data_IF_091579071274
#
_entry.id   IF_091579071274
#
_cell.length_a   1.000
_cell.length_b   1.000
_cell.length_c   1.000
_cell.angle_alpha   90.00
_cell.angle_beta   90.00
_cell.angle_gamma   90.00
#
_symmetry.space_group_name_H-M   'P 1'
#
loop_
_entity.id
_entity.type
_entity.pdbx_description
1 polymer ?
#
# COMPACT_ATOMS: atom_id res chain seq x y z
N UNK A 1 -15.24 -11.91 -20.85
CA UNK A 1 -15.28 -10.72 -19.42
C UNK A 1 -13.48 -11.56 -17.93
N UNK A 2 -13.22 -10.58 -17.64
CA UNK A 2 -12.26 -11.23 -16.50
C UNK A 2 -12.90 -11.46 -15.39
N UNK A 3 -12.44 -12.49 -14.67
CA UNK A 3 -12.30 -12.73 -13.04
C UNK A 3 -11.34 -11.39 -12.25
N UNK A 4 -11.46 -11.64 -11.53
CA UNK A 4 -10.51 -10.44 -10.55
C UNK A 4 -9.43 -11.25 -9.91
N UNK A 5 -9.27 -12.30 -10.33
CA UNK A 5 -7.94 -13.32 -10.82
C UNK A 5 -7.28 -12.63 -11.20
N UNK A 6 -7.75 -13.04 -12.48
CA UNK A 6 -6.79 -12.34 -13.78
C UNK A 6 -6.17 -11.04 -13.83
N UNK A 7 -7.52 -10.27 -12.99
CA UNK A 7 -7.09 -8.95 -13.03
C UNK A 7 -5.68 -8.76 -12.00
N UNK A 8 -5.56 -9.38 -10.97
CA UNK A 8 -5.08 -9.48 -9.52
C UNK A 8 -3.34 -10.48 -10.69
N UNK A 9 -3.18 -11.42 -11.65
CA UNK A 9 -2.43 -11.92 -12.40
C UNK A 9 -1.89 -10.77 -13.04
N UNK A 10 -2.43 -9.81 -13.81
CA UNK A 10 -1.68 -9.12 -14.91
C UNK A 10 -0.60 -7.96 -13.75
N UNK A 11 -0.95 -7.84 -12.49
CA UNK A 11 -0.22 -7.16 -11.72
C UNK A 11 0.93 -8.54 -10.65
N UNK A 12 0.92 -9.58 -11.40
CA UNK A 12 1.68 -10.32 -10.72
C UNK A 12 1.62 -10.76 -9.03
N UNK A 13 0.24 -10.73 -8.79
CA UNK A 13 -0.30 -10.96 -7.49
C UNK A 13 -1.37 -11.99 -7.70
N UNK A 14 -1.48 -12.38 -6.48
CA UNK A 14 -2.80 -13.59 -5.86
C UNK A 14 -3.10 -13.62 -4.36
N UNK A 15 -4.52 -13.75 -4.49
CA UNK A 15 -4.63 -13.96 -3.32
C UNK A 15 -4.37 -15.03 -2.30
N UNK A 16 -3.63 -16.12 -3.22
CA UNK A 16 -3.04 -17.24 -2.26
C UNK A 16 -1.66 -16.58 -1.96
N UNK A 17 -1.18 -15.45 -2.33
CA UNK A 17 0.20 -15.41 -1.60
C UNK A 17 0.14 -14.83 -0.57
N UNK A 18 1.51 -15.01 0.04
CA UNK A 18 1.70 -15.09 1.62
C UNK A 18 1.54 -13.77 2.18
N UNK A 19 1.89 -12.86 1.35
CA UNK A 19 2.55 -11.28 1.47
C UNK A 19 0.62 -10.89 1.66
N UNK A 20 -0.58 -11.41 1.49
CA UNK A 20 -2.20 -11.08 1.47
C UNK A 20 -2.24 -10.96 3.02
N UNK A 21 -2.43 -9.30 3.41
CA UNK A 21 -2.42 -9.12 4.81
C UNK A 21 -3.93 -9.13 5.14
N UNK A 22 -4.82 -8.75 4.01
CA UNK A 22 -6.29 -8.42 4.05
C UNK A 22 -7.06 -9.23 2.59
N UNK A 23 -7.95 -10.22 2.78
CA UNK A 23 -9.10 -10.16 1.68
C UNK A 23 -10.11 -10.28 2.14
N UNK A 24 -11.20 -9.31 1.83
CA UNK A 24 -12.48 -9.27 2.55
C UNK A 24 -13.38 -8.89 1.61
N UNK A 25 -14.29 -9.02 1.66
CA UNK A 25 -15.58 -8.22 0.78
C UNK A 25 -15.96 -7.26 1.67
N UNK A 26 -16.12 -6.03 1.65
CA UNK A 26 -16.53 -5.15 1.66
C UNK A 26 -17.70 -4.84 1.28
N UNK A 27 -19.38 -4.56 2.18
CA UNK A 27 -19.96 -4.08 1.61
C UNK A 27 -20.70 -2.63 1.04
N UNK A 28 -20.57 -2.38 0.37
CA UNK A 28 -21.19 -0.70 -0.49
C UNK A 28 -20.97 0.32 0.07
N UNK A 29 -22.12 -0.16 1.68
CA UNK A 29 -22.53 1.30 2.47
C UNK A 29 -21.01 1.13 3.62
N UNK A 30 -20.43 0.36 3.73
CA UNK A 30 -18.87 0.36 4.71
C UNK A 30 -17.57 0.99 3.78
N UNK A 31 -17.82 1.28 2.82
CA UNK A 31 -16.74 1.85 1.99
C UNK A 31 -17.05 3.44 1.15
N UNK A 32 -16.35 4.40 0.93
CA UNK A 32 -16.87 5.30 -0.04
C UNK A 32 -15.05 5.92 -0.40
N UNK A 33 -15.39 5.96 -1.80
CA UNK A 33 -14.07 6.16 -2.70
C UNK A 33 -14.50 7.69 -3.36
N UNK A 34 -13.68 8.84 -2.94
CA UNK A 34 -13.62 10.05 -3.26
C UNK A 34 -15.30 10.44 -2.78
N UNK A 35 -15.54 10.46 -1.62
CA UNK A 35 -17.11 10.34 -1.21
C UNK A 35 -18.12 9.88 -2.00
N UNK A 36 -17.90 9.42 -3.19
CA UNK A 36 -19.02 8.49 -3.95
C UNK A 36 -18.91 6.78 -3.29
N UNK A 37 -19.59 6.05 -3.07
CA UNK A 37 -20.52 5.09 -3.07
C UNK A 37 -20.06 4.13 -4.43
N UNK A 38 -19.71 2.93 -4.11
CA UNK A 38 -19.83 1.74 -5.21
C UNK A 38 -20.52 0.99 -5.58
N UNK A 39 -21.28 1.28 -6.13
CA UNK A 39 -22.37 -0.24 -6.32
C UNK A 39 -22.31 -1.28 -6.92
N UNK A 40 -22.23 -2.62 -6.45
CA UNK A 40 -21.84 -4.00 -6.04
C UNK A 40 -20.90 -5.05 -5.10
N UNK A 41 -20.50 -5.87 -5.12
CA UNK A 41 -19.83 -6.15 -4.67
C UNK A 41 -18.51 -5.99 -4.77
N UNK A 42 -17.81 -5.40 -3.46
CA UNK A 42 -16.40 -4.80 -3.48
C UNK A 42 -15.54 -5.97 -2.91
N UNK A 43 -14.42 -6.03 -3.05
CA UNK A 43 -13.48 -6.70 -2.31
C UNK A 43 -12.25 -6.31 -2.07
N UNK A 44 -11.28 -6.05 -0.64
CA UNK A 44 -10.48 -5.21 -0.65
C UNK A 44 -9.32 -6.48 -0.24
N UNK A 45 -8.26 -6.28 -0.78
CA UNK A 45 -7.22 -7.27 -1.27
C UNK A 45 -5.67 -6.54 -0.79
N UNK A 46 -5.30 -6.66 0.50
CA UNK A 46 -4.36 -5.55 1.05
C UNK A 46 -2.87 -6.31 0.73
N UNK A 47 -2.22 -6.27 0.07
CA UNK A 47 -0.74 -7.02 0.39
C UNK A 47 0.36 -6.05 1.13
N UNK A 48 1.47 -6.41 1.36
CA UNK A 48 2.05 -5.31 2.30
C UNK A 48 2.57 -4.13 1.36
N UNK A 49 2.61 -3.86 0.00
CA UNK A 49 3.07 -2.24 -0.72
C UNK A 49 1.93 -1.98 -0.98
N UNK A 50 0.91 -2.79 -2.03
CA UNK A 50 -0.31 -1.80 -1.98
C UNK A 50 -1.95 -2.64 -1.53
N UNK A 51 -2.78 -1.85 -2.00
CA UNK A 51 -4.10 -2.64 -1.86
C UNK A 51 -4.74 -2.01 -3.10
N UNK A 52 -5.59 -3.47 -3.22
CA UNK A 52 -6.97 -3.20 -4.23
C UNK A 52 -8.13 -3.02 -3.82
N UNK A 53 -8.51 -2.61 -4.37
CA UNK A 53 -10.49 -2.09 -4.18
C UNK A 53 -11.41 -2.66 -5.44
N UNK A 54 -11.85 -3.96 -5.34
CA UNK A 54 -12.13 -4.78 -6.92
C UNK A 54 -13.77 -4.48 -6.90
N UNK A 55 -14.20 -3.37 -7.11
CA UNK A 55 -16.14 -4.31 -7.67
C UNK A 55 -16.05 -5.43 -8.64
N UNK A 56 -16.70 -6.38 -8.14
CA UNK A 56 -17.36 -7.50 -8.86
C UNK A 56 -18.93 -7.46 -9.27
N UNK A 57 -19.38 -8.28 -10.25
CA UNK A 57 -20.89 -8.76 -9.96
C UNK A 57 -21.32 -10.65 -10.71
N UNK A 58 -21.98 -11.04 -10.05
CA UNK A 58 -22.38 -12.12 -9.84
C UNK A 58 -21.10 -12.89 -9.63
N UNK A 59 -21.00 -13.98 -10.39
CA UNK A 59 -19.75 -14.86 -10.34
C UNK A 59 -18.02 -14.51 -10.38
N UNK A 60 -17.92 -13.58 -9.76
CA UNK A 60 -16.53 -12.73 -9.79
C UNK A 60 -16.16 -12.05 -10.96
N UNK A 61 -17.07 -11.55 -11.44
CA UNK A 61 -17.10 -10.87 -13.16
C UNK A 61 -16.57 -9.10 -12.49
N UNK A 62 -15.27 -8.70 -12.83
CA UNK A 62 -14.78 -7.77 -12.87
C UNK A 62 -15.83 -6.51 -13.38
N UNK A 63 -16.02 -5.37 -12.38
CA UNK A 63 -16.61 -4.40 -13.62
C UNK A 63 -15.38 -2.83 -13.16
N UNK A 64 -15.26 -2.75 -11.89
CA UNK A 64 -14.26 -1.74 -11.93
C UNK A 64 -13.28 -1.94 -10.83
N UNK A 65 -12.01 -1.05 -10.79
CA UNK A 65 -10.76 -1.24 -9.30
C UNK A 65 -10.34 -0.57 -8.99
N UNK A 66 -9.49 -0.38 -8.30
CA UNK A 66 -8.81 0.98 -8.31
C UNK A 66 -7.15 0.05 -7.14
N UNK A 67 -6.34 0.45 -7.69
CA UNK A 67 -4.75 -0.13 -7.13
C UNK A 67 -4.33 0.94 -6.20
N UNK A 68 -3.88 0.96 -4.98
CA UNK A 68 -3.47 2.10 -4.08
C UNK A 68 -2.16 1.96 -3.19
N UNK A 69 -1.06 2.53 -3.67
CA UNK A 69 0.33 2.39 -2.94
C UNK A 69 0.33 2.88 -2.27
N UNK A 70 1.30 2.34 -0.93
CA UNK A 70 1.15 2.09 0.27
C UNK A 70 2.44 3.17 0.68
N UNK A 71 3.64 2.73 -0.03
CA UNK A 71 4.73 3.17 0.05
C UNK A 71 5.19 4.25 -0.39
N UNK A 72 6.09 5.25 0.77
CA UNK A 72 6.10 6.59 0.31
C UNK A 72 7.55 6.60 -1.08
N UNK A 73 8.12 5.62 -0.91
CA UNK A 73 9.76 5.61 -1.89
C UNK A 73 9.23 5.31 -3.50
N UNK A 74 8.25 4.09 -3.17
CA UNK A 74 7.62 4.03 -4.61
C UNK A 74 6.45 4.93 -5.32
N UNK A 75 5.85 5.64 -4.50
CA UNK A 75 5.25 7.23 -4.54
C UNK A 75 5.94 8.25 -5.27
N UNK A 76 6.95 8.77 -4.72
CA UNK A 76 7.97 9.35 -5.17
C UNK A 76 8.64 9.03 -6.83
N UNK A 77 8.82 7.99 -6.38
CA UNK A 77 9.57 7.10 -7.42
C UNK A 77 8.47 7.76 -9.14
N UNK A 78 7.44 7.12 -8.88
CA UNK A 78 6.82 7.50 -9.88
C UNK A 78 6.26 8.62 -9.96
N UNK A 79 6.43 9.66 -8.94
CA UNK A 79 5.94 10.85 -9.25
C UNK A 79 7.01 11.40 -10.29
N UNK A 80 8.52 11.00 -9.74
CA UNK A 80 9.53 11.23 -10.51
C UNK A 80 9.37 10.75 -11.67
N UNK A 81 9.11 9.75 -12.35
CA UNK A 81 9.51 8.84 -13.16
C UNK A 81 8.19 9.79 -14.22
N UNK A 82 6.82 10.20 -13.78
CA UNK A 82 5.85 10.35 -14.36
C UNK A 82 5.70 12.02 -14.79
N UNK A 83 7.21 12.80 -14.07
CA UNK A 83 7.44 14.33 -14.13
C UNK A 83 6.23 15.00 -13.23
N UNK A 84 5.14 14.69 -12.44
CA UNK A 84 4.29 15.16 -12.54
C UNK A 84 4.43 15.97 -10.79
N UNK A 85 4.23 16.90 -10.27
CA UNK A 85 4.70 17.30 -9.00
C UNK A 85 3.24 16.90 -7.83
N UNK A 86 3.47 16.50 -6.27
CA UNK A 86 2.63 15.98 -5.78
C UNK A 86 1.47 17.24 -5.60
N UNK A 87 1.67 18.23 -5.77
CA UNK A 87 1.12 19.40 -5.43
C UNK A 87 -0.37 19.26 -6.76
N UNK A 88 0.21 19.31 -7.81
CA UNK A 88 -0.75 18.94 -9.26
C UNK A 88 -1.81 18.05 -9.21
N UNK A 89 -1.26 16.97 -8.34
CA UNK A 89 -2.54 15.72 -7.85
C UNK A 89 -3.24 15.95 -6.99
N UNK A 90 -2.60 16.81 -5.64
CA UNK A 90 -3.54 17.62 -4.91
C UNK A 90 -3.15 16.41 -3.63
N UNK A 91 -1.53 16.10 -3.42
CA UNK A 91 -1.60 15.34 -2.17
C UNK A 91 -0.79 15.97 -1.50
N UNK A 92 -1.39 16.25 -0.16
CA UNK A 92 -0.64 16.69 0.92
C UNK A 92 0.58 16.11 1.32
N UNK A 93 1.78 16.44 1.76
CA UNK A 93 2.54 16.22 2.61
C UNK A 93 2.44 16.18 3.29
N UNK A 94 2.73 14.79 4.54
CA UNK A 94 1.97 14.13 5.16
C UNK A 94 2.86 14.31 6.69
N UNK A 95 4.36 14.60 6.46
CA UNK A 95 5.08 15.20 7.15
C UNK A 95 6.29 16.72 7.10
N UNK A 96 5.15 17.40 6.83
CA UNK A 96 5.80 18.95 6.76
C UNK A 96 6.20 19.03 8.24
N UNK A 97 5.75 18.83 9.44
CA UNK A 97 6.58 19.55 10.98
C UNK A 97 7.58 18.96 10.79
N UNK A 98 7.62 17.23 10.40
CA UNK A 98 8.87 17.00 10.89
C UNK A 98 10.33 17.31 9.71
N UNK A 99 9.78 17.40 8.31
CA UNK A 99 10.72 18.56 7.52
C UNK A 99 11.05 19.55 8.48
N UNK A 100 10.23 20.58 8.74
CA UNK A 100 10.55 21.92 9.20
C UNK A 100 11.47 21.38 10.58
N UNK A 101 10.90 20.41 11.03
CA UNK A 101 11.69 19.99 12.75
C UNK A 101 13.54 19.21 12.70
N UNK A 102 13.63 19.02 11.34
CA UNK A 102 15.14 18.60 10.77
C UNK A 102 15.63 19.79 10.16
N UNK A 103 15.18 20.46 9.18
CA UNK A 103 15.59 21.90 8.89
C UNK A 103 16.27 22.46 9.86
N UNK A 104 15.43 22.80 11.16
CA UNK A 104 15.76 23.58 12.36
C UNK A 104 16.70 23.11 12.78
N UNK A 105 16.97 21.73 13.10
CA UNK A 105 17.92 20.95 13.72
C UNK A 105 19.37 20.97 12.62
N UNK A 106 19.31 21.40 11.64
CA UNK A 106 20.57 21.18 10.96
C UNK A 106 20.57 19.50 10.45
N UNK A 107 19.76 18.67 11.02
CA UNK A 107 19.74 17.42 10.43
C UNK A 107 19.14 17.03 8.79
N UNK A 108 19.79 15.43 8.70
CA UNK A 108 19.60 15.27 6.66
C UNK A 108 18.51 15.67 6.54
N UNK A 109 17.89 15.80 5.34
CA UNK A 109 16.81 16.13 4.79
C UNK A 109 15.69 14.84 4.67
N UNK A 110 14.25 15.10 5.80
CA UNK A 110 14.06 13.98 5.77
C UNK A 110 12.96 14.36 4.53
N UNK A 111 12.82 12.81 3.78
CA UNK A 111 11.98 12.80 2.50
C UNK A 111 10.34 12.92 2.95
N UNK A 112 10.07 13.48 1.79
CA UNK A 112 8.39 13.70 1.58
C UNK A 112 7.65 12.59 2.12
N UNK A 113 6.62 12.44 2.99
CA UNK A 113 5.62 11.29 2.81
C UNK A 113 4.13 11.62 2.19
N UNK A 114 3.58 11.08 1.38
CA UNK A 114 2.71 11.07 0.45
C UNK A 114 0.88 9.95 1.43
N UNK A 115 1.65 9.48 1.64
CA UNK A 115 0.46 7.76 1.98
C UNK A 115 -0.02 8.65 3.44
N UNK A 116 -1.03 8.66 4.05
CA UNK A 116 -1.73 8.97 5.13
C UNK A 116 -3.09 8.05 5.66
N UNK A 117 -2.80 7.66 6.51
CA UNK A 117 -3.79 6.85 7.22
C UNK A 117 -4.04 7.41 8.68
N UNK A 118 -5.39 7.42 8.81
CA UNK A 118 -6.52 8.07 9.83
C UNK A 118 -7.43 7.21 10.49
N UNK A 119 -7.07 6.60 11.75
CA UNK A 119 -8.14 6.30 12.74
C UNK A 119 -7.85 6.93 13.74
N UNK A 120 -9.30 7.75 13.26
CA UNK A 120 -10.18 8.42 15.16
C UNK A 120 -10.34 7.07 15.77
N UNK A 121 -9.77 7.67 17.30
CA UNK A 121 -10.21 6.68 18.10
C UNK A 121 -11.60 7.00 18.68
N UNK A 122 -12.40 5.64 18.60
CA UNK A 122 -13.79 5.57 18.72
C UNK A 122 -14.41 5.84 17.48
N UNK A 123 -14.04 6.84 16.73
CA UNK A 123 -14.61 6.47 15.06
C UNK A 123 -14.46 5.14 14.67
N UNK A 124 -15.67 5.06 13.61
CA UNK A 124 -16.34 3.73 13.14
C UNK A 124 -15.56 3.81 11.54
N UNK A 125 -14.96 4.50 11.06
CA UNK A 125 -14.23 4.43 9.67
C UNK A 125 -12.89 5.31 9.69
N UNK A 126 -12.01 4.26 9.02
CA UNK A 126 -10.28 4.40 8.47
C UNK A 126 -10.79 5.34 7.14
N UNK A 127 -9.29 6.33 7.39
CA UNK A 127 -9.54 7.11 6.23
C UNK A 127 -7.77 6.75 5.64
N UNK A 128 -8.16 6.80 4.19
CA UNK A 128 -6.88 6.54 3.55
C UNK A 128 -6.63 7.73 2.67
N UNK A 129 -5.58 8.86 2.60
CA UNK A 129 -5.32 9.31 1.52
C UNK A 129 -4.06 8.85 0.55
N UNK A 130 -4.14 8.53 -0.56
CA UNK A 130 -2.88 7.94 -1.54
C UNK A 130 -3.24 7.73 -2.96
N UNK A 131 -1.63 8.10 -3.67
CA UNK A 131 -2.00 8.15 -4.98
C UNK A 131 -2.23 6.72 -5.47
N UNK A 132 -3.00 6.37 -6.39
CA UNK A 132 -3.14 4.99 -6.95
C UNK A 132 -3.33 5.28 -8.68
N UNK A 133 -4.16 4.27 -9.49
CA UNK A 133 -4.79 4.25 -10.28
C UNK A 133 -6.08 3.21 -10.39
N UNK A 134 -7.04 3.44 -11.84
CA UNK A 134 -8.04 2.86 -11.93
C UNK A 134 -7.22 1.32 -12.82
N UNK A 135 -7.70 0.24 -12.48
CA UNK A 135 -7.78 -0.70 -12.72
C UNK A 135 -8.85 -1.80 -13.44
N UNK A 136 -8.51 -1.27 -15.03
CA UNK A 136 -9.11 -2.47 -15.64
C UNK A 136 -8.80 -3.54 -15.87
N UNK A 137 -9.56 -4.20 -17.13
CA UNK A 137 -9.08 -5.09 -17.89
C UNK A 137 -8.04 -5.21 -18.54
N UNK A 138 -7.15 -4.11 -18.85
CA UNK A 138 -6.04 -3.44 -19.54
C UNK A 138 -4.66 -3.91 -18.83
N UNK A 139 -4.02 -3.99 -19.87
CA UNK A 139 -2.31 -4.97 -19.48
C UNK A 139 -1.05 -4.06 -19.27
N UNK A 140 -2.05 -1.89 -19.64
CA UNK A 140 -1.20 -1.16 -19.87
C UNK A 140 -1.72 0.13 -19.08
N UNK A 141 -1.08 0.77 -18.24
CA UNK A 141 -2.01 1.71 -17.85
C UNK A 141 -1.10 3.17 -17.82
N UNK A 142 -1.44 4.48 -18.75
CA UNK A 142 -0.92 5.11 -18.92
C UNK A 142 -0.33 5.76 -17.69
N UNK A 143 0.48 6.83 -17.36
CA UNK A 143 1.34 7.25 -15.71
C UNK A 143 0.48 8.25 -15.81
N UNK A 144 -0.16 8.96 -16.56
CA UNK A 144 -1.44 10.45 -16.73
C UNK A 144 -2.46 10.11 -16.04
N UNK A 145 -2.95 8.59 -15.64
CA UNK A 145 -4.23 8.62 -15.08
C UNK A 145 -3.50 8.26 -13.43
N UNK A 146 -2.47 8.78 -13.16
CA UNK A 146 -2.35 8.78 -11.48
C UNK A 146 -3.47 9.76 -11.07
N UNK A 147 -4.17 9.46 -10.16
CA UNK A 147 -5.05 10.07 -9.55
C UNK A 147 -4.74 10.15 -7.72
N UNK A 148 -4.95 11.05 -7.16
CA UNK A 148 -5.31 10.46 -5.32
C UNK A 148 -6.64 10.22 -5.30
N UNK A 149 -6.66 9.36 -4.34
CA UNK A 149 -7.82 8.87 -3.88
C UNK A 149 -8.21 9.09 -2.33
N UNK A 150 -9.08 9.85 -1.92
CA UNK A 150 -9.75 9.70 -0.49
C UNK A 150 -10.40 8.39 -0.13
N UNK A 151 -10.07 7.32 0.37
CA UNK A 151 -11.26 5.67 1.01
C UNK A 151 -11.55 6.30 1.89
N UNK A 152 -12.88 5.86 2.13
CA UNK A 152 -12.49 6.15 3.45
C UNK A 152 -13.77 4.42 4.41
N UNK A 153 -13.08 3.80 4.50
CA UNK A 153 -13.78 2.20 5.27
C UNK A 153 -14.26 1.92 6.24
N UNK A 154 -15.16 2.01 6.47
CA UNK A 154 -15.50 1.08 7.97
C UNK A 154 -14.87 0.33 8.45
N UNK A 155 -14.47 0.09 9.88
CA UNK A 155 -12.88 -0.75 10.62
C UNK A 155 -13.75 -2.20 10.57
N UNK A 156 -14.58 -2.61 10.33
CA UNK A 156 -15.43 -3.48 10.63
C UNK A 156 -15.77 -3.79 11.72
N UNK A 157 -16.99 -4.87 12.18
CA UNK A 157 -17.98 -5.36 13.46
C UNK A 157 -16.89 -6.13 14.48
N UNK A 158 -16.38 -6.94 13.58
CA UNK A 158 -15.36 -7.94 14.78
C UNK A 158 -14.18 -7.46 14.87
N UNK A 159 -13.41 -7.99 15.72
CA UNK A 159 -11.90 -7.60 16.46
C UNK A 159 -11.01 -8.62 14.91
N UNK A 160 -11.20 -9.34 14.73
CA UNK A 160 -10.35 -9.85 13.56
C UNK A 160 -10.32 -9.37 12.07
N UNK A 161 -11.71 -8.93 11.62
CA UNK A 161 -11.94 -8.45 10.90
C UNK A 161 -11.12 -6.89 10.62
N UNK A 162 -11.51 -6.24 11.87
CA UNK A 162 -10.71 -5.21 11.90
C UNK A 162 -9.24 -4.89 12.02
N UNK A 163 -8.24 -5.80 12.66
CA UNK A 163 -7.29 -6.18 12.58
C UNK A 163 -6.61 -6.61 11.21
N UNK A 164 -7.08 -7.39 10.36
CA UNK A 164 -6.65 -7.26 9.14
C UNK A 164 -6.91 -6.55 7.87
N UNK A 165 -8.20 -5.54 8.22
CA UNK A 165 -8.13 -4.73 7.40
C UNK A 165 -7.24 -3.74 7.50
N UNK A 166 -7.46 -3.40 8.91
CA UNK A 166 -5.99 -2.30 9.21
C UNK A 166 -4.93 -2.18 8.78
N UNK A 167 -4.31 -3.91 8.55
CA UNK A 167 -3.21 -4.19 8.43
C UNK A 167 -3.14 -3.95 6.71
N UNK A 168 -4.16 -4.34 5.90
CA UNK A 168 -4.10 -4.85 4.69
C UNK A 168 -4.21 -3.25 3.96
N UNK A 169 -4.42 -2.08 4.31
CA UNK A 169 -4.43 -0.55 4.43
C UNK A 169 -3.67 0.50 5.20
N UNK A 170 -2.83 0.04 6.07
CA UNK A 170 -1.94 0.53 6.76
C UNK A 170 -0.65 0.50 6.18
N UNK A 171 -0.05 1.69 5.84
CA UNK A 171 2.05 1.26 5.99
C UNK A 171 2.45 0.32 7.12
N UNK A 172 3.44 -0.50 6.66
CA UNK A 172 4.00 -1.15 7.34
C UNK A 172 4.91 -0.70 7.82
N UNK A 173 5.58 -0.69 9.65
CA UNK A 173 6.61 -0.16 9.84
C UNK A 173 8.01 -1.09 9.51
N UNK A 174 9.14 -0.43 10.44
CA UNK A 174 10.08 -1.71 10.33
C UNK A 174 10.23 -3.34 11.05
N UNK A 175 9.41 -3.41 12.03
CA UNK A 175 9.21 -4.21 12.64
C UNK A 175 7.65 -4.95 12.41
N UNK A 176 6.72 -4.71 11.13
CA UNK A 176 6.06 -5.43 10.53
C UNK A 176 6.43 -6.19 9.79
N UNK A 177 7.16 -5.05 9.21
CA UNK A 177 8.20 -5.85 7.76
C UNK A 177 8.93 -7.05 8.46
N UNK A 178 9.86 -6.66 9.41
CA UNK A 178 10.43 -7.74 9.89
C UNK A 178 9.44 -9.11 10.28
N UNK A 179 8.47 -8.73 10.78
CA UNK A 179 7.39 -10.30 11.19
C UNK A 179 6.70 -10.64 10.03
N UNK A 180 6.67 -10.16 9.06
CA UNK A 180 6.43 -10.44 7.69
C UNK A 180 7.39 -11.16 7.18
N UNK A 181 8.56 -10.50 7.10
CA UNK A 181 9.72 -11.25 6.28
C UNK A 181 9.88 -12.47 7.12
N UNK A 182 9.65 -12.62 8.40
CA UNK A 182 9.31 -14.36 9.00
C UNK A 182 8.55 -14.83 8.38
N UNK A 183 7.12 -14.83 8.86
CA UNK A 183 5.91 -15.09 8.30
C UNK A 183 5.99 -15.40 6.89
N UNK A 184 6.80 -15.11 5.78
CA UNK A 184 7.08 -15.31 4.08
C UNK A 184 7.86 -16.24 4.18
N UNK A 185 8.91 -16.29 5.30
CA UNK A 185 10.10 -17.58 5.33
C UNK A 185 11.04 -16.89 4.68
N UNK A 186 11.13 -15.44 4.62
CA UNK A 186 12.53 -14.74 3.72
C UNK A 186 13.84 -14.81 4.91
N UNK A 187 13.28 -14.45 5.99
CA UNK A 187 14.20 -14.80 7.34
C UNK A 187 13.89 -15.65 8.37
N UNK A 188 14.55 -16.35 8.99
CA UNK A 188 14.65 -16.74 10.71
C UNK A 188 14.71 -15.56 11.50
N UNK A 189 13.85 -16.19 12.88
CA UNK A 189 14.01 -15.66 13.62
C UNK A 189 15.12 -15.56 14.46
N UNK A 190 15.92 -16.25 14.24
CA UNK A 190 17.46 -16.44 14.43
C UNK A 190 18.00 -15.08 13.79
N UNK A 191 17.77 -15.39 12.51
CA UNK A 191 18.98 -13.79 11.68
C UNK A 191 17.96 -12.38 12.70
N UNK A 192 16.37 -12.07 12.41
CA UNK A 192 15.89 -11.20 13.28
C UNK A 192 16.55 -10.58 14.32
N UNK A 193 16.98 -11.68 15.39
CA UNK A 193 17.61 -11.44 17.01
C UNK A 193 18.82 -11.01 16.65
N UNK A 194 20.05 -12.04 15.66
CA UNK A 194 21.22 -11.68 14.97
C UNK A 194 21.30 -10.22 14.40
N UNK A 195 20.26 -9.90 13.67
CA UNK A 195 20.42 -8.34 12.93
C UNK A 195 19.72 -7.12 13.92
N UNK A 196 18.92 -7.22 15.07
CA UNK A 196 19.04 -6.35 15.85
C UNK A 196 20.17 -6.23 16.85
N UNK A 197 20.75 -7.43 17.61
CA UNK A 197 21.94 -7.42 17.87
C UNK A 197 22.93 -6.13 17.16
N UNK A 198 23.00 -7.20 16.05
CA UNK A 198 24.57 -6.69 15.51
C UNK A 198 24.60 -5.38 15.06
N UNK A 199 23.54 -4.85 14.14
CA UNK A 199 23.19 -3.20 14.18
C UNK A 199 23.04 -2.24 14.51
N UNK A 200 22.42 -2.61 15.64
CA UNK A 200 22.68 -1.34 17.05
C UNK A 200 23.50 -0.99 17.22
N UNK A 201 25.14 -1.96 17.27
CA UNK A 201 26.25 -1.92 17.30
C UNK A 201 26.64 -1.03 16.03
N UNK A 202 26.77 -1.09 14.94
CA UNK A 202 27.44 -0.85 13.23
C UNK A 202 26.65 0.45 12.68
N UNK A 203 26.08 1.11 13.24
CA UNK A 203 25.34 2.48 12.93
C UNK A 203 24.54 2.37 11.78
N UNK A 204 24.05 1.91 11.27
CA UNK A 204 23.06 1.90 10.53
C UNK A 204 21.79 2.55 10.86
N UNK A 205 20.96 3.53 9.81
CA UNK A 205 19.81 3.80 10.17
C UNK A 205 18.61 3.06 10.22
N UNK A 206 17.55 2.90 10.97
CA UNK A 206 16.53 2.22 10.95
C UNK A 206 15.92 2.47 9.89
N UNK A 207 15.85 3.06 8.66
CA UNK A 207 15.06 3.60 7.36
C UNK A 207 15.65 2.38 6.23
N UNK A 208 16.91 2.43 6.07
CA UNK A 208 17.89 1.65 5.22
C UNK A 208 17.37 0.32 5.78
N UNK A 209 17.21 -0.27 6.84
CA UNK A 209 16.82 -1.30 7.32
C UNK A 209 15.25 -1.58 7.20
N UNK A 210 14.31 -0.63 6.54
CA UNK A 210 12.90 -1.18 6.46
C UNK A 210 13.04 -1.44 5.27
N UNK A 211 13.63 -0.18 4.08
CA UNK A 211 13.74 -0.53 2.36
C UNK A 211 14.14 -1.93 2.26
N UNK A 212 15.25 -2.39 2.66
CA UNK A 212 15.91 -3.49 2.82
C UNK A 212 14.78 -4.93 2.80
N UNK A 213 14.23 -4.79 3.77
CA UNK A 213 13.48 -6.19 4.16
C UNK A 213 12.35 -5.73 3.49
N UNK A 214 11.80 -4.33 3.14
CA UNK A 214 10.28 -4.26 2.28
C UNK A 214 10.95 -4.32 1.01
N UNK A 215 11.91 -4.08 -0.04
CA UNK A 215 12.81 -4.80 -0.92
C UNK A 215 12.38 -6.63 -0.91
N UNK A 216 13.12 -7.01 -0.05
CA UNK A 216 13.20 -8.72 -0.08
C UNK A 216 12.15 -8.75 0.23
N UNK A 217 10.69 -8.67 0.19
CA UNK A 217 9.29 -8.64 0.73
C UNK A 217 9.17 -8.43 -0.99
N UNK A 218 9.06 -7.84 -1.57
CA UNK A 218 8.59 -7.10 -2.70
C UNK A 218 9.26 -7.91 -3.86
N UNK A 219 10.35 -8.13 -3.38
CA UNK A 219 11.16 -8.95 -4.81
C UNK A 219 11.62 -9.96 -4.47
N UNK A 220 11.44 -11.09 -3.62
CA UNK A 220 11.37 -12.21 -3.62
C UNK A 220 9.84 -12.83 -4.47
N UNK A 221 9.39 -11.72 -5.29
CA UNK A 221 7.94 -12.24 -5.45
C UNK A 221 8.08 -11.41 -7.19
N UNK A 222 8.78 -10.50 -7.14
CA UNK A 222 8.72 -9.65 -8.25
C UNK A 222 10.45 -10.49 -9.23
N UNK A 223 9.87 -11.49 -10.01
CA UNK A 223 11.35 -11.27 -11.01
C UNK A 223 11.07 -10.41 -12.29
N UNK A 224 9.64 -10.10 -12.57
CA UNK A 224 9.43 -9.29 -13.61
C UNK A 224 8.09 -8.64 -12.97
N UNK A 225 8.00 -7.25 -13.55
CA UNK A 225 6.69 -6.45 -13.35
C UNK A 225 6.28 -5.95 -12.30
N UNK A 226 7.29 -4.94 -11.68
CA UNK A 226 6.48 -3.97 -11.30
C UNK A 226 6.05 -2.83 -12.48
N UNK A 227 5.23 -3.46 -13.28
CA UNK A 227 4.70 -3.10 -14.60
C UNK A 227 4.16 -1.93 -14.91
N UNK A 228 4.18 -0.94 -13.71
CA UNK A 228 3.75 0.51 -14.17
C UNK A 228 5.20 1.65 -14.34
N UNK A 229 6.20 0.88 -14.23
CA UNK A 229 7.51 1.69 -14.46
C UNK A 229 8.39 0.93 -15.65
N UNK A 230 6.88 0.35 -17.24
CA UNK A 230 8.03 0.08 -18.43
C UNK A 230 7.01 1.18 -19.70
N UNK A 231 8.04 2.03 -19.53
CA UNK A 231 8.52 2.54 -20.70
C UNK A 231 7.38 1.76 -22.56
N UNK A 232 6.21 2.55 -22.34
CA UNK A 232 5.74 3.56 -23.57
C UNK A 232 4.95 4.49 -23.12
#
# INVERSE_FOLDING_TARGET
MASYHRVLDTFDRSVNLKSVECDYDIHPWDILVDGSRWQGKIRLIGFVDVFFLICYSGESRFEKGIIIYKDDVFIRNILRQANITAGELGLEVVNENEIKAAQDKGRDPILERHFKFQSIRGGLDYTITSLGHEIGVKTRYEKTKLKRYEIKIRKGRDFAMKKRIRRGVSQHDLFDLMHDAIRMGIITHAELIGHIVGKTIGGTTMEDMGSKYYEAITGAKSSQNLALAADR
#
